data_IF_319437559322
#
_entry.id   IF_319437559322
#
_cell.length_a   1.000
_cell.length_b   1.000
_cell.length_c   1.000
_cell.angle_alpha   90.00
_cell.angle_beta   90.00
_cell.angle_gamma   90.00
#
_symmetry.space_group_name_H-M   'P 1'
#
loop_
_entity.id
_entity.type
_entity.pdbx_description
1 polymer ?
#
# COMPACT_ATOMS: atom_id res chain seq x y z
N UNK A 1 18.36 8.07 12.11
CA UNK A 1 17.13 7.94 11.42
C UNK A 1 16.19 8.94 10.18
N UNK A 2 16.11 8.09 8.97
CA UNK A 2 16.15 9.19 7.51
C UNK A 2 14.95 8.86 7.34
N UNK A 3 14.20 9.93 6.64
CA UNK A 3 12.89 9.14 5.78
C UNK A 3 13.80 8.36 4.39
N UNK A 4 12.80 7.58 4.40
CA UNK A 4 13.28 7.14 2.50
C UNK A 4 11.89 6.82 1.96
N UNK A 5 10.50 6.55 2.05
CA UNK A 5 9.50 6.66 1.11
C UNK A 5 8.18 6.84 1.91
N UNK A 6 7.63 7.42 1.32
CA UNK A 6 5.75 7.95 1.60
C UNK A 6 5.00 7.25 0.85
N UNK A 7 4.42 5.59 1.76
CA UNK A 7 3.74 5.13 0.84
C UNK A 7 2.34 6.02 0.37
N UNK A 8 1.22 5.72 -0.56
CA UNK A 8 -0.02 6.38 -0.66
C UNK A 8 -1.28 4.97 -0.67
N UNK A 9 -0.59 4.36 -0.29
CA UNK A 9 -1.68 2.96 -0.34
C UNK A 9 -1.17 2.13 0.92
N UNK A 10 -2.41 1.64 1.56
CA UNK A 10 -2.04 0.27 2.81
C UNK A 10 -1.67 -0.93 1.56
N UNK A 11 -1.91 -0.90 0.94
CA UNK A 11 -0.83 -2.02 0.36
C UNK A 11 0.17 -1.92 0.05
N UNK A 12 1.07 -0.84 -0.57
CA UNK A 12 1.82 -0.42 -0.32
C UNK A 12 2.87 -0.38 0.95
N UNK A 13 2.30 0.14 1.70
CA UNK A 13 2.53 0.05 3.52
C UNK A 13 2.67 -1.49 3.50
N UNK A 14 2.20 -2.61 3.62
CA UNK A 14 2.11 -3.64 3.77
C UNK A 14 3.55 -4.75 2.79
N UNK A 15 3.43 -4.54 1.56
CA UNK A 15 4.35 -5.15 0.87
C UNK A 15 5.86 -4.37 1.38
N UNK A 16 6.10 -3.03 1.58
CA UNK A 16 7.25 -2.83 2.15
C UNK A 16 7.45 -2.89 3.87
N UNK A 17 7.01 -2.79 4.47
CA UNK A 17 7.36 -3.62 5.98
C UNK A 17 7.53 -4.96 5.33
N UNK A 18 6.65 -5.71 4.82
CA UNK A 18 7.43 -7.01 4.34
C UNK A 18 8.61 -7.06 3.94
N UNK A 19 8.86 -6.34 3.24
CA UNK A 19 10.77 -6.34 1.87
C UNK A 19 11.56 -5.80 3.57
N UNK A 20 11.11 -4.83 4.25
CA UNK A 20 12.24 -4.21 5.56
C UNK A 20 12.47 -5.40 6.27
N UNK A 21 11.35 -6.10 6.52
CA UNK A 21 11.43 -6.88 7.29
C UNK A 21 11.73 -8.35 7.11
N UNK A 22 12.14 -8.68 5.47
CA UNK A 22 12.63 -10.05 5.28
C UNK A 22 14.45 -9.67 5.26
N UNK A 23 14.73 -8.72 4.70
CA UNK A 23 16.33 -7.80 4.89
C UNK A 23 16.70 -7.84 6.60
N UNK A 24 15.52 -8.01 7.32
CA UNK A 24 16.43 -7.36 8.71
C UNK A 24 16.64 -5.95 8.87
N UNK A 25 16.24 -5.17 8.31
CA UNK A 25 16.34 -3.67 8.04
C UNK A 25 15.10 -3.30 9.61
N UNK A 26 15.88 -2.68 10.32
CA UNK A 26 15.13 -1.61 11.33
C UNK A 26 14.32 -0.40 10.60
N UNK A 27 13.59 -0.21 10.86
CA UNK A 27 12.20 0.89 10.59
C UNK A 27 11.27 1.36 11.63
N UNK A 28 10.81 2.30 11.32
CA UNK A 28 9.75 2.89 11.81
C UNK A 28 8.90 3.65 11.03
N UNK A 29 7.65 3.56 11.32
CA UNK A 29 6.45 4.51 10.21
C UNK A 29 5.97 5.95 10.88
N UNK A 30 6.80 6.75 10.70
CA UNK A 30 5.99 7.99 11.30
C UNK A 30 4.51 8.39 10.78
N UNK A 31 3.53 9.01 11.71
CA UNK A 31 1.91 8.69 10.86
C UNK A 31 1.81 7.99 11.20
N UNK A 32 1.90 6.51 11.37
CA UNK A 32 1.13 5.44 10.69
C UNK A 32 -0.30 5.48 11.71
N UNK A 33 0.19 5.50 13.15
CA UNK A 33 -0.81 5.82 14.12
C UNK A 33 -2.21 6.53 13.73
N UNK A 34 -2.14 7.54 13.18
CA UNK A 34 -3.39 8.53 12.72
C UNK A 34 -4.10 7.83 11.32
N UNK A 35 -2.79 7.34 10.04
CA UNK A 35 -3.72 6.99 9.18
C UNK A 35 -4.82 6.04 9.42
N UNK A 36 -4.13 4.94 10.65
CA UNK A 36 -5.24 3.81 11.18
C UNK A 36 -6.30 4.01 11.42
N UNK A 37 -6.77 5.23 12.50
CA UNK A 37 -7.87 5.79 12.70
C UNK A 37 -9.10 6.26 11.85
N UNK A 38 -8.67 6.89 10.55
CA UNK A 38 -9.30 7.45 9.80
C UNK A 38 -8.68 6.77 8.42
N UNK A 39 -9.29 6.04 8.10
CA UNK A 39 -9.61 5.07 6.79
C UNK A 39 -10.40 6.42 5.89
N UNK A 40 -9.35 7.10 4.79
CA UNK A 40 -9.83 8.39 3.87
C UNK A 40 -8.88 8.63 3.13
N UNK A 41 -9.47 9.18 2.65
CA UNK A 41 -8.66 10.31 1.56
C UNK A 41 -6.92 10.78 2.18
N UNK A 42 -6.37 10.28 1.52
CA UNK A 42 -4.95 10.65 2.51
C UNK A 42 -4.72 11.66 1.45
N UNK A 43 -4.43 12.93 2.45
CA UNK A 43 -4.52 14.41 2.27
C UNK A 43 -2.77 14.52 2.48
N UNK A 44 -1.90 14.94 1.49
CA UNK A 44 -0.47 15.42 1.47
C UNK A 44 -0.23 16.15 3.08
N UNK A 45 0.64 15.73 3.63
CA UNK A 45 1.77 16.14 4.49
C UNK A 45 0.56 16.17 6.03
N UNK A 46 -0.53 15.52 6.08
CA UNK A 46 -1.76 15.55 6.95
C UNK A 46 -1.64 13.65 8.11
N UNK A 47 -2.48 12.94 6.99
CA UNK A 47 -2.08 11.52 7.38
C UNK A 47 -1.47 10.57 6.68
N UNK A 48 0.09 11.18 5.82
CA UNK A 48 1.27 10.21 4.94
C UNK A 48 1.59 9.59 6.10
N UNK A 49 1.85 8.32 5.98
CA UNK A 49 2.68 7.55 6.50
C UNK A 49 3.98 7.51 6.15
N UNK A 50 5.48 7.65 6.34
CA UNK A 50 6.53 7.81 6.04
C UNK A 50 7.70 6.43 6.84
N UNK A 51 8.09 5.70 5.79
CA UNK A 51 9.13 5.26 6.11
C UNK A 51 10.28 5.55 6.71
N UNK A 52 10.61 5.48 8.26
CA UNK A 52 11.94 6.23 8.72
C UNK A 52 13.01 4.53 8.86
N UNK A 53 14.39 4.48 8.34
CA UNK A 53 15.16 3.80 8.98
C UNK A 53 16.80 4.62 9.02
N UNK A 54 17.35 3.79 9.93
CA UNK A 54 18.96 4.23 10.31
C UNK A 54 19.97 4.72 9.04
N UNK A 55 20.55 5.48 9.03
CA UNK A 55 21.38 6.47 8.52
C UNK A 55 22.16 4.98 7.69
N UNK A 56 22.63 4.39 8.41
CA UNK A 56 23.55 2.97 8.04
C UNK A 56 22.60 2.00 7.01
N UNK A 57 21.24 2.45 7.08
CA UNK A 57 20.74 1.28 5.98
C UNK A 57 20.05 2.15 4.74
N UNK A 58 20.14 2.97 4.98
CA UNK A 58 19.40 4.67 4.30
C UNK A 58 19.48 3.66 2.47
N UNK A 59 20.87 3.78 2.03
CA UNK A 59 21.53 3.59 1.07
C UNK A 59 21.06 2.40 0.43
N UNK A 60 20.83 1.10 0.98
CA UNK A 60 20.43 -0.32 0.94
C UNK A 60 18.66 -0.02 0.57
N UNK A 61 18.38 0.52 1.47
CA UNK A 61 16.99 0.36 1.54
C UNK A 61 16.37 1.23 0.46
N UNK A 62 17.24 2.64 0.38
CA UNK A 62 16.53 2.66 -0.97
C UNK A 62 17.06 2.27 -1.95
N UNK A 63 17.64 1.23 -2.64
CA UNK A 63 18.28 0.07 -3.46
C UNK A 63 17.33 -0.44 -3.52
N UNK A 64 16.63 -1.32 -2.67
CA UNK A 64 15.71 -1.97 -2.39
C UNK A 64 14.06 -1.99 -3.12
N UNK A 65 14.37 -0.28 -2.26
CA UNK A 65 12.89 0.11 -3.03
C UNK A 65 12.50 0.85 -4.29
N UNK A 66 13.73 0.59 -4.83
CA UNK A 66 14.10 1.64 -6.02
C UNK A 66 13.18 0.33 -7.19
N UNK A 67 13.56 -1.14 -7.08
CA UNK A 67 13.27 -1.94 -7.43
C UNK A 67 11.52 -2.57 -7.64
N UNK A 68 10.54 -1.91 -6.93
CA UNK A 68 9.69 -1.80 -6.72
C UNK A 68 8.91 -0.33 -7.12
N UNK A 69 9.67 0.86 -6.81
CA UNK A 69 9.13 2.19 -7.06
C UNK A 69 9.35 2.50 -9.06
N UNK A 70 10.38 1.46 -9.39
CA UNK A 70 10.96 1.34 -11.08
C UNK A 70 10.53 -0.18 -11.87
N UNK A 71 9.42 -0.32 -11.73
CA UNK A 71 9.19 -1.97 -12.15
C UNK A 71 9.81 -2.21 -13.23
N UNK A 72 10.97 -2.59 -13.47
CA UNK A 72 11.58 -3.24 -14.76
C UNK A 72 10.53 -3.94 -15.42
N UNK A 73 10.12 -3.81 -16.96
CA UNK A 73 9.27 -4.22 -17.23
C UNK A 73 9.25 -5.99 -17.53
N UNK A 74 10.02 -6.70 -16.36
CA UNK A 74 10.31 -8.33 -16.37
C UNK A 74 9.10 -8.54 -15.26
N UNK A 75 7.87 -8.83 -15.62
CA UNK A 75 6.66 -9.91 -15.28
C UNK A 75 6.83 -10.25 -13.95
N UNK A 76 5.89 -9.33 -13.03
CA UNK A 76 4.77 -10.43 -12.14
C UNK A 76 3.82 -9.48 -13.16
N UNK A 77 2.64 -10.29 -12.97
CA UNK A 77 0.94 -9.73 -13.66
C UNK A 77 0.47 -9.86 -11.84
N UNK A 78 0.24 -8.62 -11.46
CA UNK A 78 -0.96 -8.32 -10.09
C UNK A 78 -2.01 -7.33 -11.30
N UNK A 79 -2.51 -7.98 -12.01
CA UNK A 79 -3.78 -8.16 -12.66
C UNK A 79 -4.57 -7.36 -11.49
N UNK A 80 -4.85 -5.87 -11.30
CA UNK A 80 -5.90 -5.37 -10.09
C UNK A 80 -6.87 -5.44 -11.53
N UNK A 81 -7.21 -6.59 -11.33
CA UNK A 81 -8.63 -6.16 -12.15
C UNK A 81 -10.16 -6.37 -11.10
N UNK A 82 -9.79 -5.26 -10.45
CA UNK A 82 -10.88 -4.26 -10.22
C UNK A 82 -11.81 -3.96 -10.80
N UNK A 83 -12.03 -4.88 -12.02
CA UNK A 83 -13.31 -4.18 -13.02
C UNK A 83 -14.37 -3.64 -12.40
N UNK A 84 -14.75 -2.33 -12.96
CA UNK A 84 -15.49 -1.60 -11.97
C UNK A 84 -17.42 -1.76 -12.38
N UNK A 85 -17.34 -3.04 -13.56
CA UNK A 85 -18.46 -3.23 -14.16
C UNK A 85 -18.75 -4.94 -13.44
N UNK A 86 -18.01 -5.51 -13.14
CA UNK A 86 -18.15 -6.63 -11.98
C UNK A 86 -18.87 -6.66 -11.06
N UNK A 87 -18.39 -5.24 -10.40
CA UNK A 87 -18.66 -4.47 -8.81
C UNK A 87 -20.32 -5.05 -8.84
N UNK A 88 -19.98 -3.43 -10.08
CA UNK A 88 -21.98 -2.74 -10.02
C UNK A 88 -22.45 -4.11 -10.79
N UNK A 89 -21.83 -4.95 -11.70
CA UNK A 89 -22.77 -6.72 -11.38
C UNK A 89 -23.80 -6.97 -10.44
N UNK A 90 -22.39 -7.82 -9.49
CA UNK A 90 -22.67 -7.76 -8.32
C UNK A 90 -23.53 -7.28 -7.41
N UNK A 91 -23.72 -6.40 -7.39
CA UNK A 91 -24.10 -5.42 -6.54
C UNK A 91 -26.05 -5.26 -7.20
N UNK A 92 -25.99 -5.33 -8.50
CA UNK A 92 -27.34 -5.36 -9.00
C UNK A 92 -27.85 -6.74 -8.97
N UNK A 93 -26.98 -7.67 -9.07
CA UNK A 93 -27.84 -9.54 -8.89
C UNK A 93 -27.86 -9.57 -7.34
N UNK A 94 -26.91 -9.23 -6.49
CA UNK A 94 -28.02 -9.14 -4.42
C UNK A 94 -29.48 -8.34 -4.32
N UNK A 95 -29.25 -7.62 -5.00
CA UNK A 95 -30.38 -6.42 -5.05
C UNK A 95 -31.63 -7.02 -5.42
N UNK A 96 -31.48 -8.00 -6.78
CA UNK A 96 -32.58 -8.38 -7.54
C UNK A 96 -33.17 -9.82 -7.03
N UNK A 97 -32.05 -10.29 -6.42
CA UNK A 97 -32.11 -11.80 -5.48
C UNK A 97 -32.86 -11.73 -4.53
N UNK A 98 -32.31 -9.82 -3.67
CA UNK A 98 -32.51 -9.85 -2.39
C UNK A 98 -34.75 -9.54 -2.26
N UNK A 99 -35.00 -8.59 -3.92
CA UNK A 99 -36.39 -8.31 -3.69
C UNK A 99 -37.35 -9.73 -4.81
N UNK A 100 -36.86 -10.97 -4.89
CA UNK A 100 -37.88 -11.87 -5.48
C UNK A 100 -37.68 -12.82 -4.32
N UNK A 101 -37.16 -12.81 -3.28
CA UNK A 101 -37.33 -13.73 -1.80
C UNK A 101 -38.23 -13.05 -1.21
N UNK A 102 -38.62 -12.24 -1.26
CA UNK A 102 -39.72 -11.08 -0.06
C UNK A 102 -41.20 -11.41 -0.76
#
# INVERSE_FOLDING_TARGET
MIPIYTPQTESEVAVISSMLDAYEIPYYIRGGAFSKLYPGLQIKDYNMQTFMVPDEFQAFALELLNDFINPTPQEEAVETQFSITRVLRVLMEITLMGCVYR
#
